data_IF_432307604069
#
_entry.id   IF_432307604069
#
_cell.length_a   1.000
_cell.length_b   1.000
_cell.length_c   1.000
_cell.angle_alpha   90.00
_cell.angle_beta   90.00
_cell.angle_gamma   90.00
#
_symmetry.space_group_name_H-M   'P 1'
#
loop_
_entity.id
_entity.type
_entity.pdbx_description
1 polymer ?
#
# COMPACT_ATOMS: atom_id res chain seq x y z
N UNK A 1 -53.90 -47.65 -22.86
CA UNK A 1 -53.67 -45.67 -23.28
C UNK A 1 -52.83 -45.35 -22.93
N UNK A 2 -51.85 -45.17 -23.61
CA UNK A 2 -50.72 -45.21 -23.29
C UNK A 2 -49.99 -43.46 -23.02
N UNK A 3 -50.11 -42.89 -22.32
CA UNK A 3 -50.27 -41.13 -22.00
C UNK A 3 -48.80 -40.86 -22.59
N UNK A 4 -49.02 -39.79 -23.59
CA UNK A 4 -48.14 -39.03 -24.73
C UNK A 4 -47.18 -38.36 -23.31
N UNK A 5 -46.11 -38.31 -23.65
CA UNK A 5 -45.27 -37.63 -23.22
C UNK A 5 -45.15 -35.81 -23.52
N UNK A 6 -45.90 -35.13 -22.36
CA UNK A 6 -45.74 -33.33 -22.68
C UNK A 6 -44.47 -33.06 -23.26
N UNK A 7 -44.39 -32.93 -24.38
CA UNK A 7 -43.48 -31.69 -25.33
C UNK A 7 -43.61 -30.15 -24.22
N UNK A 8 -42.14 -30.05 -23.86
CA UNK A 8 -42.33 -28.54 -22.98
C UNK A 8 -41.76 -27.76 -24.37
N UNK A 9 -43.03 -27.10 -24.78
CA UNK A 9 -42.40 -25.91 -25.47
C UNK A 9 -42.00 -24.48 -24.65
N UNK A 10 -40.32 -24.51 -25.09
CA UNK A 10 -39.74 -23.42 -24.40
C UNK A 10 -40.20 -22.63 -25.76
N UNK A 11 -41.23 -21.51 -25.50
CA UNK A 11 -41.10 -20.35 -25.84
C UNK A 11 -40.18 -19.13 -25.55
N UNK A 12 -38.71 -19.19 -26.39
CA UNK A 12 -38.02 -18.33 -26.24
C UNK A 12 -39.04 -17.37 -27.15
N UNK A 13 -39.12 -16.44 -25.96
CA UNK A 13 -39.93 -14.64 -26.01
C UNK A 13 -38.86 -13.78 -26.26
N UNK A 14 -38.48 -14.03 -27.86
CA UNK A 14 -37.87 -13.10 -28.59
C UNK A 14 -38.60 -12.09 -28.06
N UNK A 15 -38.25 -10.85 -27.44
CA UNK A 15 -38.88 -9.54 -27.01
C UNK A 15 -39.17 -8.96 -28.47
N UNK A 16 -40.79 -8.72 -28.09
CA UNK A 16 -41.71 -8.29 -29.53
C UNK A 16 -41.16 -6.86 -29.68
N UNK A 17 -40.10 -6.05 -29.56
CA UNK A 17 -39.44 -4.73 -29.60
C UNK A 17 -38.91 -4.56 -31.09
N UNK A 18 -39.30 -3.52 -31.60
CA UNK A 18 -38.96 -2.80 -32.89
C UNK A 18 -38.80 -1.76 -32.62
N UNK A 19 -37.75 -1.06 -33.51
CA UNK A 19 -37.22 0.28 -33.22
C UNK A 19 -36.14 0.62 -33.64
N UNK A 20 -35.42 1.71 -33.10
CA UNK A 20 -33.87 2.25 -33.02
C UNK A 20 -33.33 2.43 -31.54
N UNK A 21 -32.30 2.24 -31.64
CA UNK A 21 -31.64 2.91 -30.36
C UNK A 21 -30.25 3.19 -30.79
N UNK A 22 -29.88 4.55 -30.43
CA UNK A 22 -28.79 5.43 -30.88
C UNK A 22 -28.29 5.75 -29.97
N UNK A 23 -26.69 5.27 -29.31
CA UNK A 23 -25.84 5.32 -28.13
C UNK A 23 -24.47 6.27 -29.09
N UNK A 24 -23.97 7.04 -28.63
CA UNK A 24 -22.81 7.73 -28.44
C UNK A 24 -22.25 8.42 -27.69
N UNK A 25 -20.69 8.11 -28.01
CA UNK A 25 -19.77 8.47 -26.73
C UNK A 25 -19.67 9.35 -26.20
N UNK A 26 -19.84 11.08 -26.61
CA UNK A 26 -20.00 11.55 -25.88
C UNK A 26 -21.22 12.86 -26.74
N UNK A 27 -21.27 14.36 -26.03
CA UNK A 27 -22.39 14.93 -26.24
C UNK A 27 -21.74 15.50 -27.39
N UNK A 28 -22.48 16.15 -28.83
CA UNK A 28 -21.95 17.10 -29.40
C UNK A 28 -21.15 18.05 -29.84
N UNK A 29 -21.01 18.44 -28.29
CA UNK A 29 -20.03 19.39 -27.89
C UNK A 29 -18.48 19.29 -26.84
N UNK A 30 -18.93 17.86 -26.92
CA UNK A 30 -17.71 17.06 -26.35
C UNK A 30 -16.55 16.24 -27.14
N UNK A 31 -15.75 16.46 -26.64
CA UNK A 31 -14.46 15.34 -27.58
C UNK A 31 -14.97 14.04 -26.92
N UNK A 32 -14.73 12.69 -27.74
CA UNK A 32 -14.92 11.30 -27.45
C UNK A 32 -13.28 11.04 -26.98
N UNK A 33 -12.68 10.73 -25.87
CA UNK A 33 -11.43 10.37 -25.06
C UNK A 33 -11.11 8.90 -25.47
N UNK A 34 -9.82 9.12 -25.63
CA UNK A 34 -9.00 7.69 -25.39
C UNK A 34 -8.03 7.68 -24.36
N UNK A 35 -8.08 6.75 -23.47
CA UNK A 35 -6.72 6.04 -22.96
C UNK A 35 -5.89 5.27 -23.31
N UNK A 36 -4.31 5.03 -23.01
CA UNK A 36 -3.55 4.45 -23.52
C UNK A 36 -3.61 3.56 -23.02
N UNK A 37 -3.59 3.30 -21.09
CA UNK A 37 -3.95 2.44 -19.95
C UNK A 37 -5.15 1.59 -20.65
N UNK A 38 -6.09 1.88 -21.14
CA UNK A 38 -7.27 1.37 -21.74
C UNK A 38 -7.09 0.03 -23.21
N UNK A 39 -6.17 1.24 -24.22
CA UNK A 39 -5.57 1.24 -25.30
C UNK A 39 -6.90 1.19 -25.98
N UNK A 40 -7.97 2.26 -25.35
CA UNK A 40 -8.69 2.91 -26.47
C UNK A 40 -9.80 3.44 -26.18
N UNK A 41 -11.50 3.60 -26.25
CA UNK A 41 -11.94 4.57 -25.82
C UNK A 41 -12.37 4.44 -24.75
N UNK A 42 -13.05 4.98 -23.73
CA UNK A 42 -13.42 5.30 -22.27
C UNK A 42 -14.70 4.32 -22.45
N UNK A 43 -15.78 5.39 -22.91
CA UNK A 43 -16.80 4.50 -23.82
C UNK A 43 -17.23 3.39 -24.30
N UNK A 44 -16.44 2.74 -25.35
CA UNK A 44 -16.60 1.57 -25.50
C UNK A 44 -16.19 0.34 -24.50
N UNK A 45 -14.85 0.70 -24.07
CA UNK A 45 -14.36 -0.14 -23.02
C UNK A 45 -15.27 -0.52 -21.75
N UNK A 46 -16.26 0.56 -21.01
CA UNK A 46 -16.82 0.59 -20.46
C UNK A 46 -18.50 -0.28 -20.65
N UNK A 47 -18.90 -0.06 -22.38
CA UNK A 47 -20.07 -0.75 -22.83
C UNK A 47 -19.85 -2.02 -23.03
N UNK A 48 -18.69 -2.81 -23.68
CA UNK A 48 -18.08 -3.90 -23.28
C UNK A 48 -17.88 -4.72 -21.91
N UNK A 49 -17.43 -3.83 -20.98
CA UNK A 49 -17.61 -4.30 -19.76
C UNK A 49 -18.91 -4.68 -19.21
N UNK A 50 -19.54 -3.73 -19.26
CA UNK A 50 -21.21 -4.00 -19.05
C UNK A 50 -22.07 -5.47 -19.49
N UNK A 51 -21.46 -5.22 -21.35
CA UNK A 51 -22.26 -6.23 -21.93
C UNK A 51 -21.70 -7.95 -21.78
N UNK A 52 -20.63 -7.69 -20.56
CA UNK A 52 -19.68 -9.03 -19.86
C UNK A 52 -20.43 -9.42 -18.63
N UNK A 53 -21.50 -8.65 -18.15
CA UNK A 53 -22.07 -8.43 -16.83
C UNK A 53 -21.48 -7.47 -15.82
N UNK A 54 -21.03 -6.69 -16.20
CA UNK A 54 -20.81 -5.59 -15.03
C UNK A 54 -21.58 -4.77 -15.15
N UNK A 55 -22.43 -4.44 -15.97
CA UNK A 55 -23.86 -3.63 -16.05
C UNK A 55 -25.04 -4.94 -15.62
N UNK A 56 -24.67 -6.44 -15.19
CA UNK A 56 -26.08 -6.99 -14.99
C UNK A 56 -25.96 -6.41 -12.86
N UNK A 57 -27.22 -5.55 -13.13
CA UNK A 57 -27.26 -4.93 -12.08
C UNK A 57 -28.49 -5.80 -11.11
N UNK A 58 -29.64 -6.20 -11.26
CA UNK A 58 -30.26 -7.38 -10.91
C UNK A 58 -30.08 -8.59 -11.05
N UNK A 59 -29.14 -9.06 -11.35
CA UNK A 59 -28.55 -10.85 -10.59
C UNK A 59 -29.43 -11.55 -12.10
N UNK A 60 -29.91 -11.29 -13.23
CA UNK A 60 -30.87 -12.62 -14.00
C UNK A 60 -29.93 -12.84 -14.91
N UNK A 61 -28.81 -12.34 -15.02
CA UNK A 61 -27.59 -13.22 -16.05
C UNK A 61 -28.08 -12.56 -17.47
N UNK A 62 -28.76 -11.29 -17.73
CA UNK A 62 -28.96 -11.15 -18.79
C UNK A 62 -28.54 -9.40 -18.81
N UNK A 63 -28.58 -8.71 -19.69
CA UNK A 63 -27.76 -7.23 -19.81
C UNK A 63 -28.78 -6.70 -20.76
N UNK A 64 -29.78 -5.92 -20.51
CA UNK A 64 -30.44 -5.01 -21.02
C UNK A 64 -29.79 -3.68 -21.46
N UNK A 65 -30.44 -2.80 -22.78
CA UNK A 65 -29.71 -1.59 -23.05
C UNK A 65 -29.61 -1.10 -22.78
N UNK A 66 -30.20 -0.42 -21.32
CA UNK A 66 -30.12 0.67 -19.74
C UNK A 66 -29.38 0.26 -19.36
N UNK A 67 -29.19 -1.06 -19.01
CA UNK A 67 -28.35 -1.54 -17.84
C UNK A 67 -26.51 -0.78 -18.79
N UNK A 68 -26.83 -1.58 -19.60
CA UNK A 68 -25.27 -1.09 -20.59
C UNK A 68 -25.08 0.37 -20.66
N UNK A 69 -25.94 0.77 -21.07
CA UNK A 69 -26.46 2.32 -20.94
C UNK A 69 -25.55 3.01 -19.64
N UNK A 70 -26.69 2.76 -18.76
CA UNK A 70 -26.24 3.22 -16.79
C UNK A 70 -24.85 3.09 -16.80
N UNK A 71 -24.60 1.63 -17.06
CA UNK A 71 -23.15 1.40 -16.21
C UNK A 71 -21.99 1.85 -17.45
N UNK A 72 -22.17 2.41 -18.98
CA UNK A 72 -21.43 2.91 -19.34
C UNK A 72 -21.27 4.40 -19.22
N UNK A 73 -22.04 5.10 -19.25
CA UNK A 73 -22.37 6.31 -18.77
C UNK A 73 -21.75 6.26 -17.71
N UNK A 74 -22.08 6.05 -16.33
CA UNK A 74 -21.85 6.30 -15.11
C UNK A 74 -19.93 5.94 -14.84
N UNK A 75 -19.41 5.07 -15.32
CA UNK A 75 -17.62 4.82 -15.43
C UNK A 75 -16.97 5.99 -16.75
N UNK A 76 -17.46 6.13 -17.78
CA UNK A 76 -17.39 7.10 -18.46
C UNK A 76 -16.87 8.51 -17.75
N UNK A 77 -18.00 9.06 -17.33
CA UNK A 77 -18.00 10.40 -16.36
C UNK A 77 -16.95 10.31 -15.24
N UNK A 78 -16.78 8.90 -14.83
CA UNK A 78 -15.61 8.91 -13.78
C UNK A 78 -14.47 8.27 -14.21
N UNK A 79 -14.35 7.95 -14.92
CA UNK A 79 -12.90 8.11 -15.84
C UNK A 79 -12.33 9.04 -16.47
N UNK A 80 -13.27 9.85 -17.62
CA UNK A 80 -13.38 10.83 -18.03
C UNK A 80 -12.98 12.31 -16.81
N UNK A 81 -13.16 12.23 -15.95
CA UNK A 81 -13.19 13.06 -14.67
C UNK A 81 -11.68 13.36 -13.85
N UNK A 82 -10.72 12.49 -14.52
CA UNK A 82 -9.33 12.27 -13.88
C UNK A 82 -8.58 12.71 -15.29
N UNK A 83 -9.12 13.24 -16.46
CA UNK A 83 -8.65 13.85 -17.65
C UNK A 83 -8.80 15.45 -17.31
N UNK A 84 -8.50 16.22 -18.19
CA UNK A 84 -8.56 17.67 -18.73
C UNK A 84 -9.99 18.17 -19.05
N UNK A 85 -10.89 16.74 -19.45
CA UNK A 85 -12.14 17.34 -19.88
C UNK A 85 -12.89 15.95 -19.22
N UNK A 86 -14.75 16.24 -19.21
CA UNK A 86 -15.49 15.04 -18.92
C UNK A 86 -15.83 15.03 -20.51
N UNK A 87 -16.61 13.40 -20.39
CA UNK A 87 -17.25 12.99 -21.57
C UNK A 87 -18.66 12.51 -20.69
N UNK A 88 -19.66 12.98 -21.56
CA UNK A 88 -20.94 12.28 -21.00
C UNK A 88 -21.29 11.36 -22.41
N UNK A 89 -21.51 10.27 -22.08
CA UNK A 89 -22.35 9.76 -23.12
C UNK A 89 -23.64 10.19 -23.33
N UNK A 90 -24.41 9.89 -24.84
CA UNK A 90 -26.05 10.15 -24.92
C UNK A 90 -26.55 9.07 -25.73
N UNK A 91 -27.64 9.24 -25.39
CA UNK A 91 -28.29 7.74 -25.42
C UNK A 91 -30.03 8.20 -26.59
N UNK A 92 -30.62 7.67 -27.39
CA UNK A 92 -31.97 8.32 -27.66
C UNK A 92 -32.76 6.79 -28.07
N UNK A 93 -33.58 6.58 -27.62
CA UNK A 93 -34.49 5.50 -28.13
C UNK A 93 -35.49 5.66 -29.02
N UNK A 94 -36.03 5.18 -29.68
CA UNK A 94 -37.52 5.32 -30.37
C UNK A 94 -37.60 3.25 -30.19
N UNK A 95 -38.00 2.84 -29.51
CA UNK A 95 -38.23 1.74 -29.32
C UNK A 95 -40.22 1.15 -29.08
N UNK A 96 -40.56 0.41 -29.68
CA UNK A 96 -42.22 -0.10 -29.40
C UNK A 96 -42.07 -1.70 -29.36
N UNK A 97 -42.82 -2.01 -28.51
CA UNK A 97 -42.74 -3.48 -28.07
C UNK A 97 -43.07 -3.86 -26.33
N UNK A 98 -43.18 -4.87 -26.18
CA UNK A 98 -42.99 -5.58 -24.93
C UNK A 98 -41.96 -5.86 -24.07
N UNK A 99 -41.35 -5.10 -22.85
CA UNK A 99 -40.06 -6.16 -22.53
C UNK A 99 -38.96 -5.13 -22.79
N UNK A 100 -37.80 -5.65 -22.01
CA UNK A 100 -36.95 -4.49 -21.98
C UNK A 100 -35.72 -5.57 -23.50
N UNK A 101 -34.83 -4.68 -23.85
CA UNK A 101 -33.97 -5.01 -24.64
C UNK A 101 -32.94 -5.84 -24.33
N UNK A 102 -33.09 -7.21 -24.41
CA UNK A 102 -31.30 -7.33 -23.95
C UNK A 102 -30.39 -7.35 -25.20
N UNK A 103 -29.28 -7.02 -24.51
CA UNK A 103 -27.92 -7.10 -25.59
C UNK A 103 -27.29 -8.34 -25.36
N UNK A 104 -26.81 -9.13 -23.89
CA UNK A 104 -26.00 -9.75 -23.95
C UNK A 104 -26.95 -10.70 -23.00
N UNK A 105 -26.40 -12.08 -22.86
CA UNK A 105 -26.87 -12.98 -22.05
C UNK A 105 -25.24 -13.83 -21.63
N UNK A 106 -25.43 -14.01 -20.32
CA UNK A 106 -24.12 -14.32 -19.60
C UNK A 106 -24.29 -15.93 -19.23
N UNK A 107 -25.36 -16.49 -19.57
CA UNK A 107 -25.57 -18.07 -19.77
C UNK A 107 -25.70 -18.78 -20.91
N UNK A 108 -25.29 -18.00 -21.99
CA UNK A 108 -26.23 -18.49 -23.25
C UNK A 108 -24.81 -19.22 -24.24
N UNK A 109 -23.66 -18.98 -23.78
CA UNK A 109 -22.24 -19.65 -24.73
C UNK A 109 -21.64 -20.55 -23.69
N UNK A 110 -21.32 -21.52 -24.17
CA UNK A 110 -20.97 -22.92 -22.87
C UNK A 110 -19.62 -22.52 -23.14
N UNK A 111 -18.99 -22.01 -24.70
CA UNK A 111 -17.61 -21.31 -24.78
C UNK A 111 -16.95 -20.24 -23.60
N UNK A 112 -17.69 -19.11 -22.96
CA UNK A 112 -17.44 -18.51 -21.85
C UNK A 112 -17.56 -19.25 -20.68
N UNK A 113 -16.76 -18.84 -20.36
CA UNK A 113 -16.70 -18.65 -18.16
C UNK A 113 -17.31 -17.61 -17.68
N UNK A 114 -17.60 -17.59 -16.51
CA UNK A 114 -17.97 -16.64 -15.40
C UNK A 114 -16.74 -16.66 -14.60
N UNK A 115 -16.54 -15.64 -14.20
CA UNK A 115 -15.96 -15.17 -13.08
C UNK A 115 -16.77 -14.25 -11.87
N UNK A 116 -16.90 -14.90 -10.86
CA UNK A 116 -17.70 -14.31 -9.34
C UNK A 116 -16.96 -12.92 -8.90
N UNK A 117 -17.37 -11.95 -8.87
CA UNK A 117 -16.54 -10.98 -8.38
C UNK A 117 -16.83 -11.14 -7.13
N UNK A 118 -16.06 -10.58 -5.95
CA UNK A 118 -17.00 -10.89 -4.72
C UNK A 118 -17.42 -9.73 -3.54
N UNK A 119 -16.72 -8.31 -4.23
CA UNK A 119 -17.43 -7.22 -3.75
C UNK A 119 -17.54 -6.21 -4.86
N UNK A 120 -18.34 -5.15 -4.65
CA UNK A 120 -18.36 -3.56 -5.18
C UNK A 120 -16.86 -3.08 -5.24
N UNK A 121 -16.03 -3.04 -6.06
CA UNK A 121 -14.50 -2.80 -6.29
C UNK A 121 -14.26 -2.58 -7.34
N UNK A 122 -13.67 -1.61 -7.58
CA UNK A 122 -12.36 -1.78 -8.90
C UNK A 122 -11.73 -2.85 -9.03
N UNK A 123 -12.16 -3.88 -10.00
CA UNK A 123 -11.35 -5.25 -10.79
C UNK A 123 -10.52 -4.75 -12.18
N UNK A 124 -8.95 -5.14 -12.20
CA UNK A 124 -8.30 -5.06 -13.11
C UNK A 124 -8.62 -6.67 -13.52
N UNK A 125 -8.76 -7.49 -14.90
CA UNK A 125 -8.72 -8.36 -15.62
C UNK A 125 -7.38 -8.25 -16.50
N UNK A 126 -6.51 -9.20 -16.06
CA UNK A 126 -5.40 -8.77 -17.68
C UNK A 126 -5.03 -10.52 -17.95
N UNK A 127 -4.74 -10.69 -18.87
CA UNK A 127 -4.31 -11.99 -19.77
C UNK A 127 -2.88 -12.41 -18.73
N UNK A 128 -3.00 -13.61 -18.47
CA UNK A 128 -1.54 -13.90 -17.21
C UNK A 128 -0.53 -14.32 -18.26
N UNK A 129 -0.73 -13.96 -20.03
CA UNK A 129 0.30 -14.41 -20.82
C UNK A 129 0.92 -13.65 -20.93
N UNK A 130 0.84 -11.98 -21.50
CA UNK A 130 1.11 -10.96 -22.22
C UNK A 130 0.73 -9.60 -20.81
N UNK A 131 -0.03 -10.18 -20.14
CA UNK A 131 -0.37 -8.92 -19.26
C UNK A 131 -1.47 -7.77 -19.37
N UNK A 132 -1.48 -8.00 -20.99
CA UNK A 132 -2.69 -7.31 -21.45
C UNK A 132 -3.78 -7.02 -20.50
N UNK A 133 -4.30 -5.73 -20.45
CA UNK A 133 -5.57 -5.70 -20.02
C UNK A 133 -6.82 -5.57 -20.40
N UNK A 134 -7.61 -6.91 -19.88
CA UNK A 134 -8.56 -7.49 -20.92
C UNK A 134 -9.83 -6.81 -20.56
N UNK A 135 -9.95 -6.39 -19.45
CA UNK A 135 -11.40 -5.21 -19.00
C UNK A 135 -10.99 -5.05 -17.44
N UNK A 136 -11.18 -3.55 -17.46
CA UNK A 136 -11.22 -2.90 -16.18
C UNK A 136 -12.87 -3.27 -15.69
N UNK A 137 -13.49 -3.53 -14.49
CA UNK A 137 -14.57 -3.52 -13.99
C UNK A 137 -14.86 -3.28 -12.58
N UNK A 138 -16.11 -2.72 -12.58
CA UNK A 138 -16.41 -2.32 -11.70
C UNK A 138 -17.80 -2.32 -10.95
N UNK A 139 -18.49 -3.88 -10.18
CA UNK A 139 -19.54 -3.96 -10.79
C UNK A 139 -20.41 -2.99 -9.24
N UNK A 140 -21.67 -3.07 -9.37
CA UNK A 140 -22.47 -2.58 -9.08
C UNK A 140 -22.93 -2.86 -7.84
N UNK A 141 -22.46 -4.28 -7.33
CA UNK A 141 -22.48 -5.33 -6.39
C UNK A 141 -21.61 -6.32 -5.90
N UNK A 142 -21.85 -6.78 -5.10
CA UNK A 142 -20.98 -7.92 -4.59
C UNK A 142 -21.51 -9.21 -5.42
N UNK A 143 -20.82 -10.40 -5.71
CA UNK A 143 -21.29 -11.64 -6.42
C UNK A 143 -21.96 -11.66 -7.69
N UNK A 144 -21.06 -10.03 -7.97
CA UNK A 144 -21.37 -10.04 -9.45
C UNK A 144 -20.81 -10.97 -11.03
N UNK A 145 -21.32 -11.05 -11.61
CA UNK A 145 -20.74 -12.40 -12.57
C UNK A 145 -20.20 -12.19 -14.08
N UNK A 146 -19.32 -12.33 -14.34
CA UNK A 146 -18.74 -11.53 -15.21
C UNK A 146 -18.32 -12.75 -16.34
N UNK A 147 -18.95 -12.60 -17.44
CA UNK A 147 -18.84 -13.54 -18.51
C UNK A 147 -17.37 -13.42 -19.30
N UNK A 148 -16.24 -14.13 -19.31
CA UNK A 148 -14.38 -13.94 -19.84
C UNK A 148 -14.51 -15.17 -21.06
N UNK A 149 -13.95 -15.11 -21.65
CA UNK A 149 -13.55 -16.11 -22.60
C UNK A 149 -12.20 -16.98 -21.63
N UNK A 150 -12.50 -18.45 -22.13
CA UNK A 150 -11.77 -19.60 -21.66
C UNK A 150 -9.99 -19.30 -21.39
N UNK A 151 -9.33 -18.87 -20.75
CA UNK A 151 -7.86 -18.84 -20.36
C UNK A 151 -7.41 -18.40 -18.90
N UNK A 152 -6.37 -18.33 -18.80
CA UNK A 152 -5.60 -17.89 -17.70
C UNK A 152 -5.78 -16.43 -17.57
N UNK A 153 -6.24 -16.03 -16.62
CA UNK A 153 -5.77 -14.00 -15.92
C UNK A 153 -5.30 -13.92 -14.56
N UNK A 154 -5.11 -12.90 -14.98
CA UNK A 154 -4.41 -12.32 -14.07
C UNK A 154 -5.35 -11.30 -13.30
N UNK A 155 -6.23 -11.34 -12.51
CA UNK A 155 -7.34 -10.72 -11.67
C UNK A 155 -6.82 -10.19 -10.22
N UNK A 156 -6.80 -8.47 -10.53
CA UNK A 156 -6.47 -7.90 -9.11
C UNK A 156 -7.46 -6.62 -8.71
N UNK A 157 -7.86 -6.60 -7.67
CA UNK A 157 -8.52 -5.68 -7.04
C UNK A 157 -7.89 -4.77 -5.93
N UNK A 158 -8.37 -4.12 -5.64
CA UNK A 158 -7.45 -2.71 -4.91
C UNK A 158 -9.07 -2.32 -3.37
N UNK A 159 -8.61 -2.86 -2.43
CA UNK A 159 -9.51 -2.41 -1.27
C UNK A 159 -8.63 -1.13 -0.74
N UNK A 160 -8.86 -0.20 0.08
CA UNK A 160 -8.62 0.80 1.01
C UNK A 160 -7.53 0.48 1.85
N UNK A 161 -7.24 -1.23 2.12
CA UNK A 161 -6.38 -1.74 2.78
C UNK A 161 -5.53 -2.84 2.51
N UNK A 162 -5.84 -3.29 1.44
CA UNK A 162 -4.85 -4.17 0.49
C UNK A 162 -5.19 -4.21 -0.84
N UNK A 163 -4.21 -4.66 -1.36
CA UNK A 163 -3.52 -5.14 -2.62
C UNK A 163 -4.03 -6.36 -3.19
N UNK A 164 -5.45 -6.93 -4.03
CA UNK A 164 -4.86 -8.57 -3.65
C UNK A 164 -5.00 -8.41 -5.11
N UNK A 165 -4.00 -9.99 -5.44
CA UNK A 165 -3.68 -10.57 -6.67
C UNK A 165 -4.26 -11.37 -7.02
N UNK A 166 -5.15 -12.79 -7.55
CA UNK A 166 -5.74 -13.51 -8.12
C UNK A 166 -5.29 -14.53 -9.70
N UNK A 167 -4.58 -15.04 -9.43
CA UNK A 167 -4.59 -16.22 -10.67
C UNK A 167 -5.60 -17.01 -10.81
N UNK A 168 -6.48 -16.75 -11.87
CA UNK A 168 -7.76 -17.50 -11.97
C UNK A 168 -7.49 -18.35 -13.34
N UNK A 169 -7.84 -19.37 -13.45
CA UNK A 169 -7.64 -20.51 -14.75
C UNK A 169 -9.32 -20.67 -15.22
N UNK A 170 -9.76 -19.65 -16.16
CA UNK A 170 -11.13 -20.06 -16.61
C UNK A 170 -11.23 -21.29 -17.64
N UNK A 171 -12.14 -22.21 -17.45
CA UNK A 171 -12.24 -23.20 -18.56
C UNK A 171 -13.52 -23.19 -19.05
N UNK A 172 -14.13 -23.53 -20.52
CA UNK A 172 -15.50 -23.13 -21.02
C UNK A 172 -16.71 -23.89 -20.19
N UNK A 173 -17.64 -22.90 -20.24
CA UNK A 173 -18.51 -23.53 -19.01
C UNK A 173 -18.64 -23.32 -17.68
N UNK A 174 -17.27 -23.26 -17.19
CA UNK A 174 -17.01 -23.10 -15.46
C UNK A 174 -17.34 -21.91 -14.94
N UNK A 175 -17.69 -21.42 -13.67
CA UNK A 175 -17.73 -20.81 -13.02
C UNK A 175 -16.86 -20.58 -11.58
N UNK A 176 -15.91 -19.86 -11.49
CA UNK A 176 -15.36 -19.13 -10.97
C UNK A 176 -14.90 -18.16 -10.10
N UNK A 177 -15.50 -18.42 -8.35
CA UNK A 177 -15.73 -17.42 -7.61
C UNK A 177 -14.43 -17.08 -7.06
N UNK A 178 -13.90 -15.73 -7.15
CA UNK A 178 -13.18 -15.05 -6.06
C UNK A 178 -12.92 -15.56 -4.71
N UNK A 179 -14.22 -15.26 -4.55
CA UNK A 179 -14.62 -15.68 -3.16
C UNK A 179 -13.93 -17.56 -2.39
N UNK A 180 -13.13 -17.49 -1.57
CA UNK A 180 -12.48 -18.35 -1.19
C UNK A 180 -11.16 -19.02 -2.11
N UNK A 181 -11.13 -18.27 -3.46
CA UNK A 181 -9.61 -17.96 -3.53
C UNK A 181 -8.59 -17.53 -2.77
N UNK A 182 -7.29 -18.45 -2.96
CA UNK A 182 -5.77 -17.89 -2.54
C UNK A 182 -5.42 -16.56 -3.27
N UNK A 183 -5.45 -15.84 -1.99
CA UNK A 183 -4.82 -14.14 -3.62
C UNK A 183 -4.19 -14.08 -2.59
N UNK A 184 -2.96 -13.80 -3.42
CA UNK A 184 -1.77 -12.64 -2.87
C UNK A 184 -1.71 -11.55 -2.89
N UNK A 185 -2.07 -11.42 -1.35
CA UNK A 185 -2.25 -9.73 -0.68
C UNK A 185 -1.02 -8.93 -0.35
N UNK A 186 -0.54 -8.16 -1.34
CA UNK A 186 0.45 -6.74 -0.87
C UNK A 186 0.03 -5.88 0.36
N UNK A 187 0.35 -6.34 1.15
CA UNK A 187 -0.08 -5.36 1.98
C UNK A 187 1.10 -3.61 2.19
N UNK A 188 -0.08 -2.73 2.75
CA UNK A 188 0.19 -1.53 2.30
C UNK A 188 1.65 -0.63 3.12
N UNK A 189 1.88 -1.37 4.21
CA UNK A 189 3.17 -0.71 4.02
C UNK A 189 3.85 0.28 3.13
N UNK A 190 4.22 -0.54 2.17
CA UNK A 190 5.01 -0.34 1.03
C UNK A 190 4.09 1.08 0.16
N UNK A 191 2.75 0.62 0.07
CA UNK A 191 1.92 1.08 -1.10
C UNK A 191 2.12 3.04 -0.82
N UNK A 192 2.16 3.24 0.37
CA UNK A 192 1.65 4.68 0.69
C UNK A 192 3.15 5.59 0.24
N UNK A 193 4.27 4.84 0.23
CA UNK A 193 5.81 5.10 -0.16
C UNK A 193 5.55 4.70 -1.39
N UNK A 194 5.06 3.83 -1.89
CA UNK A 194 4.97 3.85 -4.00
C UNK A 194 3.76 4.81 -4.06
N UNK A 195 3.06 5.72 -3.61
CA UNK A 195 1.94 7.12 -4.10
C UNK A 195 0.90 6.11 -3.82
N UNK A 196 0.21 4.94 -3.88
CA UNK A 196 -0.77 3.99 -3.92
C UNK A 196 -1.41 3.85 -2.55
N UNK A 197 -2.39 3.62 -2.90
CA UNK A 197 -3.83 3.26 -1.80
C UNK A 197 -4.50 4.82 -1.37
N UNK A 198 -5.28 4.71 -0.58
CA UNK A 198 -6.24 5.95 -0.22
C UNK A 198 -5.40 6.75 0.97
N UNK A 199 -4.71 5.72 2.00
CA UNK A 199 -4.04 6.62 2.67
C UNK A 199 -2.63 7.27 2.23
N UNK A 200 -2.63 8.20 3.35
CA UNK A 200 -1.41 9.61 3.12
C UNK A 200 -0.29 8.92 4.12
N UNK A 201 -0.72 8.61 5.41
CA UNK A 201 0.38 8.16 6.02
C UNK A 201 -0.09 6.57 7.21
N UNK A 202 1.26 5.84 6.99
CA UNK A 202 1.18 4.65 8.01
C UNK A 202 1.66 5.37 9.39
N UNK A 203 1.52 4.23 10.46
CA UNK A 203 2.18 4.42 12.13
C UNK A 203 2.67 3.62 12.33
N UNK A 204 4.03 3.40 12.61
CA UNK A 204 4.96 2.37 12.80
C UNK A 204 5.36 2.37 14.57
N UNK A 205 5.18 1.55 15.29
CA UNK A 205 6.02 1.25 16.19
C UNK A 205 7.22 0.40 16.32
N UNK A 206 8.44 0.48 17.38
CA UNK A 206 10.00 -0.21 17.23
C UNK A 206 10.55 -0.23 18.48
N UNK A 207 11.00 -1.14 18.34
CA UNK A 207 12.19 -1.58 19.71
C UNK A 207 13.37 -2.31 19.10
N UNK A 208 14.38 -1.90 19.39
CA UNK A 208 15.71 -1.94 19.04
C UNK A 208 16.50 -2.12 20.39
N UNK A 209 17.66 -3.41 20.13
CA UNK A 209 18.83 -3.23 20.56
C UNK A 209 19.54 -2.04 19.85
N UNK A 210 20.56 -1.28 20.59
CA UNK A 210 21.73 -0.68 19.89
C UNK A 210 23.12 -0.58 20.67
N UNK A 211 23.88 -0.46 19.89
CA UNK A 211 25.05 -0.09 20.17
C UNK A 211 25.72 1.21 19.86
N UNK A 212 26.34 1.87 20.42
CA UNK A 212 27.39 3.06 19.94
C UNK A 212 28.83 2.96 20.70
N UNK A 213 29.31 3.61 19.76
CA UNK A 213 31.24 3.67 19.98
C UNK A 213 31.23 4.64 21.38
N UNK A 214 32.06 4.81 21.50
CA UNK A 214 33.10 6.07 22.55
C UNK A 214 33.04 6.70 22.18
N UNK A 215 32.31 8.05 23.21
CA UNK A 215 32.02 9.30 22.99
C UNK A 215 33.00 10.51 23.39
N UNK A 216 33.69 9.63 24.51
CA UNK A 216 34.83 9.97 25.15
C UNK A 216 36.15 9.56 24.81
N UNK A 217 37.95 9.19 25.18
CA UNK A 217 38.45 8.40 25.23
C UNK A 217 38.47 7.60 26.52
N UNK A 218 38.60 6.35 26.52
CA UNK A 218 38.56 5.61 27.84
C UNK A 218 37.44 4.81 27.91
N UNK A 219 36.01 5.44 27.20
CA UNK A 219 34.39 4.98 27.38
C UNK A 219 34.45 3.60 26.87
N UNK A 220 34.24 2.72 27.65
CA UNK A 220 32.96 0.93 26.66
C UNK A 220 32.20 1.74 25.86
N UNK A 221 32.01 1.26 24.44
CA UNK A 221 31.46 1.41 23.79
C UNK A 221 29.35 0.89 24.54
N UNK A 222 28.99 1.24 24.61
CA UNK A 222 27.43 1.54 25.33
C UNK A 222 25.98 0.72 24.71
N UNK A 223 25.44 -0.07 25.42
CA UNK A 223 24.16 -0.81 24.95
C UNK A 223 22.97 0.26 25.41
N UNK A 224 22.53 -0.04 24.60
CA UNK A 224 21.48 1.09 24.36
C UNK A 224 19.59 0.39 23.95
N UNK A 225 18.61 0.03 24.58
CA UNK A 225 17.52 0.10 24.31
C UNK A 225 16.96 1.41 23.42
N UNK A 226 16.53 1.26 22.06
CA UNK A 226 15.78 2.11 21.60
C UNK A 226 14.20 1.98 21.20
N UNK A 227 13.05 3.02 21.52
CA UNK A 227 12.07 2.85 21.38
C UNK A 227 11.68 3.75 20.28
N UNK A 228 10.79 3.76 19.06
CA UNK A 228 10.69 4.64 17.71
C UNK A 228 8.92 4.69 18.01
N UNK A 229 8.86 5.49 17.20
CA UNK A 229 7.50 5.75 16.73
C UNK A 229 7.81 6.74 15.21
N UNK A 230 7.69 5.79 14.22
CA UNK A 230 7.20 6.26 13.03
C UNK A 230 6.16 6.38 12.25
N UNK A 231 6.15 7.58 11.08
CA UNK A 231 5.44 7.94 10.54
C UNK A 231 5.30 8.07 8.69
N UNK A 232 5.53 6.84 8.10
CA UNK A 232 5.73 6.52 6.92
C UNK A 232 4.31 7.29 5.75
N UNK A 233 5.36 8.31 5.27
CA UNK A 233 4.22 8.85 4.03
C UNK A 233 5.18 9.10 2.51
N UNK A 234 4.35 8.90 1.34
CA UNK A 234 4.90 8.91 0.31
C UNK A 234 6.10 9.31 -0.32
N UNK A 235 6.58 10.40 0.68
CA UNK A 235 7.80 10.89 0.39
C UNK A 235 9.22 10.72 1.26
N UNK A 236 8.54 10.84 2.59
CA UNK A 236 9.42 10.61 3.88
C UNK A 236 8.97 10.30 4.83
N UNK A 237 9.76 9.31 5.95
CA UNK A 237 9.32 8.83 7.26
C UNK A 237 10.34 9.38 8.35
N UNK A 238 9.62 10.70 9.14
CA UNK A 238 10.12 10.77 9.97
C UNK A 238 9.51 9.96 11.42
N UNK A 239 10.64 9.59 12.24
CA UNK A 239 10.58 8.82 13.07
C UNK A 239 11.17 9.41 14.60
N UNK A 240 10.31 10.00 15.94
CA UNK A 240 10.86 9.69 17.01
C UNK A 240 11.01 8.74 17.69
N UNK A 241 12.46 8.84 18.14
CA UNK A 241 13.26 7.85 18.90
C UNK A 241 13.71 8.49 20.52
N UNK A 242 13.53 7.52 21.61
CA UNK A 242 14.01 7.61 22.40
C UNK A 242 14.57 6.39 22.99
N UNK A 243 15.91 7.04 23.45
CA UNK A 243 16.92 5.86 23.84
C UNK A 243 17.51 5.69 25.20
N UNK A 244 17.87 4.53 26.01
CA UNK A 244 18.26 4.55 27.10
C UNK A 244 18.93 3.67 27.64
N UNK A 245 19.92 3.93 28.66
CA UNK A 245 21.25 2.82 29.18
C UNK A 245 21.61 3.30 30.52
N UNK A 246 22.21 2.10 30.92
CA UNK A 246 22.86 2.26 32.09
C UNK A 246 23.94 1.25 32.24
N UNK A 247 25.11 1.73 32.35
CA UNK A 247 26.04 0.46 32.19
C UNK A 247 27.35 1.33 33.09
N UNK A 248 28.46 -0.09 33.20
CA UNK A 248 29.15 0.03 34.42
C UNK A 248 30.65 0.91 33.35
N UNK A 249 31.57 1.77 33.72
CA UNK A 249 32.79 2.24 32.99
C UNK A 249 33.67 1.97 34.09
N UNK A 250 35.54 2.21 33.13
CA UNK A 250 35.99 2.13 34.47
C UNK A 250 36.79 3.80 33.82
N UNK A 251 37.15 5.05 35.12
CA UNK A 251 36.94 5.78 35.34
C UNK A 251 39.00 5.59 34.72
N UNK A 252 38.93 7.08 33.69
CA UNK A 252 40.07 6.95 33.21
C UNK A 252 41.33 8.13 34.18
N UNK A 253 40.61 8.48 35.85
CA UNK A 253 41.20 8.75 36.52
C UNK A 253 41.57 7.83 37.86
N UNK A 254 42.26 7.14 37.50
CA UNK A 254 42.43 5.57 38.92
C UNK A 254 41.91 4.30 39.02
N UNK A 255 41.39 3.78 37.86
CA UNK A 255 40.33 2.72 37.72
C UNK A 255 39.43 3.15 38.78
N UNK A 256 38.83 3.77 39.23
CA UNK A 256 37.13 4.05 40.20
C UNK A 256 36.29 3.42 38.81
N UNK A 257 35.18 2.20 39.29
CA UNK A 257 34.38 2.52 39.22
C UNK A 257 33.33 3.28 39.25
N UNK A 258 32.66 3.73 37.53
CA UNK A 258 31.51 4.60 37.49
C UNK A 258 30.34 3.77 36.87
N UNK A 259 29.35 4.06 37.39
CA UNK A 259 28.05 4.04 36.77
C UNK A 259 27.66 5.30 35.75
N UNK A 260 27.37 5.18 34.50
CA UNK A 260 27.03 5.77 33.79
C UNK A 260 25.46 5.45 33.36
N UNK A 261 24.17 6.85 33.23
CA UNK A 261 23.24 6.48 33.07
C UNK A 261 23.21 7.53 31.78
N UNK A 262 22.83 7.07 30.40
CA UNK A 262 21.69 8.15 29.18
C UNK A 262 20.52 7.78 29.29
N UNK A 263 20.11 8.65 28.61
CA UNK A 263 18.86 9.32 28.05
C UNK A 263 18.74 9.97 26.98
N UNK A 264 18.66 9.56 25.98
CA UNK A 264 18.71 10.01 24.63
C UNK A 264 17.29 10.52 23.70
N UNK A 265 16.86 11.61 23.09
CA UNK A 265 15.62 11.72 22.53
C UNK A 265 16.28 12.19 21.54
N UNK A 266 15.31 11.58 20.23
CA UNK A 266 16.25 11.81 18.44
C UNK A 266 15.07 11.80 17.46
N UNK A 267 14.99 12.82 16.68
CA UNK A 267 14.16 12.29 15.31
C UNK A 267 15.50 11.89 14.21
N UNK A 268 15.06 11.02 13.40
CA UNK A 268 15.11 10.45 12.00
C UNK A 268 14.08 11.18 11.20
N UNK A 269 14.74 11.52 9.88
CA UNK A 269 13.81 11.74 8.81
C UNK A 269 14.57 10.59 7.57
N UNK A 270 13.99 9.94 6.99
CA UNK A 270 14.71 8.56 5.89
C UNK A 270 14.00 8.44 4.65
N UNK A 271 14.43 8.48 3.57
CA UNK A 271 13.79 7.66 2.59
C UNK A 271 13.90 6.28 2.28
N UNK A 272 12.83 5.46 1.91
CA UNK A 272 12.81 4.30 1.67
C UNK A 272 12.58 4.06 0.28
N UNK A 273 13.00 2.76 -0.16
CA UNK A 273 13.44 2.29 -1.97
C UNK A 273 13.09 0.67 -1.88
N UNK A 274 11.91 0.51 -1.46
CA UNK A 274 10.95 -0.58 -1.18
C UNK A 274 11.48 -1.70 -2.42
N UNK A 275 12.11 -3.45 -2.00
CA UNK A 275 12.48 -3.64 -3.23
C UNK A 275 11.59 -5.22 -3.13
N UNK A 276 11.79 -6.32 -3.52
CA UNK A 276 10.42 -7.36 -3.56
C UNK A 276 10.83 -8.28 -1.96
N UNK A 277 11.72 -8.50 -1.70
CA UNK A 277 12.02 -9.45 -0.17
C UNK A 277 12.80 -7.88 1.01
N UNK A 278 13.54 -6.47 0.83
CA UNK A 278 13.99 -6.18 1.98
C UNK A 278 13.50 -4.98 1.46
N UNK A 279 13.32 -3.81 2.17
CA UNK A 279 13.36 -2.34 1.79
C UNK A 279 14.55 -2.19 2.56
N UNK A 280 15.40 -1.00 1.79
CA UNK A 280 16.07 -0.02 2.46
C UNK A 280 15.98 1.25 2.35
N UNK A 281 16.30 2.00 3.32
CA UNK A 281 16.29 2.95 3.73
C UNK A 281 17.85 4.57 3.68
N UNK A 282 17.71 5.37 4.10
CA UNK A 282 18.63 6.16 4.43
C UNK A 282 17.88 7.51 4.63
N UNK A 283 18.98 8.04 5.12
CA UNK A 283 18.28 9.45 6.24
C UNK A 283 19.35 10.31 6.99
N UNK A 284 19.18 10.98 7.35
CA UNK A 284 19.40 11.85 8.59
C UNK A 284 19.00 11.33 9.69
N UNK A 285 19.51 11.85 10.77
CA UNK A 285 19.02 11.54 12.46
C UNK A 285 19.90 12.85 13.72
N UNK A 286 19.45 13.39 14.28
CA UNK A 286 19.61 14.37 15.18
C UNK A 286 19.21 13.88 16.54
N UNK A 287 20.17 14.00 17.30
CA UNK A 287 19.52 13.37 18.88
C UNK A 287 20.57 14.79 19.84
N UNK A 288 19.51 14.89 20.96
CA UNK A 288 19.74 15.22 22.24
C UNK A 288 20.07 14.17 23.36
N UNK A 289 20.80 14.02 24.22
CA UNK A 289 21.25 12.69 24.69
C UNK A 289 21.59 13.35 26.73
N UNK A 290 21.38 13.34 27.10
CA UNK A 290 21.52 14.02 28.83
C UNK A 290 22.23 12.54 29.63
N UNK A 291 23.62 12.81 30.06
CA UNK A 291 24.53 11.78 30.66
C UNK A 291 24.51 12.14 32.11
N UNK A 292 24.57 10.86 33.02
CA UNK A 292 24.95 11.07 34.74
C UNK A 292 25.94 9.80 34.91
N UNK A 293 26.82 10.74 35.64
CA UNK A 293 28.07 9.78 36.18
C UNK A 293 28.33 9.81 37.52
N UNK A 294 27.99 8.63 38.02
CA UNK A 294 28.01 8.38 39.80
C UNK A 294 29.44 7.57 40.10
N UNK A 295 30.49 7.56 40.71
CA UNK A 295 31.27 7.86 40.88
C UNK A 295 31.33 6.34 42.41
N UNK A 296 32.29 4.92 42.16
CA UNK A 296 31.95 4.31 43.32
C UNK A 296 32.94 5.33 44.89
N UNK A 297 33.44 6.73 44.85
CA UNK A 297 33.98 7.12 45.98
C UNK A 297 33.28 8.35 46.52
N UNK A 298 33.20 9.42 47.17
CA UNK A 298 32.54 10.43 48.28
C UNK A 298 32.75 11.43 46.75
N UNK A 299 33.04 11.33 45.37
CA UNK A 299 33.48 12.25 44.49
C UNK A 299 31.47 12.88 43.93
N UNK A 300 30.99 13.76 44.14
CA UNK A 300 29.76 14.55 42.94
C UNK A 300 29.41 13.72 41.92
N UNK A 301 28.31 13.35 41.99
CA UNK A 301 27.35 12.94 40.75
C UNK A 301 27.47 14.14 39.42
N UNK A 302 28.08 14.33 38.75
CA UNK A 302 27.72 14.68 37.25
C UNK A 302 27.01 14.34 35.96
N UNK A 303 26.35 15.05 35.86
CA UNK A 303 25.63 15.44 34.39
C UNK A 303 26.59 16.11 33.47
N UNK A 304 25.82 15.93 31.93
CA UNK A 304 25.99 16.50 30.57
C UNK A 304 24.70 16.44 30.00
N UNK A 305 24.96 17.14 28.63
CA UNK A 305 24.09 17.21 27.88
C UNK A 305 25.12 16.84 26.65
N UNK A 306 24.65 16.33 25.54
CA UNK A 306 25.23 16.38 24.01
C UNK A 306 24.40 16.00 23.25
N UNK A 307 24.75 17.00 22.19
CA UNK A 307 24.02 17.15 20.79
C UNK A 307 24.65 16.47 19.61
N UNK A 308 23.95 15.07 19.27
CA UNK A 308 24.37 14.29 18.11
C UNK A 308 23.49 14.91 16.73
N UNK A 309 24.45 14.84 15.26
CA UNK A 309 23.72 14.65 14.40
C UNK A 309 24.88 13.80 13.34
N UNK A 310 23.94 12.86 12.55
CA UNK A 310 24.85 11.97 11.37
C UNK A 310 23.51 11.44 10.30
N UNK A 311 24.06 10.59 9.66
CA UNK A 311 23.65 9.91 8.75
C UNK A 311 23.39 8.66 8.99
N UNK A 312 22.08 7.85 8.82
CA UNK A 312 21.58 6.70 8.79
C UNK A 312 21.43 5.58 7.48
N UNK A 313 22.05 4.67 7.76
CA UNK A 313 21.22 3.80 6.60
C UNK A 313 20.76 2.61 7.55
N UNK A 314 19.73 2.10 6.60
CA UNK A 314 18.87 0.76 7.46
C UNK A 314 18.15 0.05 5.99
N UNK A 315 18.13 -1.21 6.77
CA UNK A 315 17.78 -2.63 6.05
C UNK A 315 16.45 -3.24 6.83
N UNK A 316 15.65 -3.34 6.32
CA UNK A 316 14.37 -3.90 6.55
C UNK A 316 14.08 -5.41 5.84
N UNK A 317 13.29 -6.25 6.39
CA UNK A 317 12.23 -7.43 5.84
C UNK A 317 11.30 -7.59 6.60
N UNK A 318 10.53 -7.42 6.06
CA UNK A 318 9.22 -7.82 6.35
C UNK A 318 8.80 -9.55 6.88
N UNK A 319 8.10 -9.60 7.62
CA UNK A 319 8.36 -10.94 8.55
C UNK A 319 6.60 -11.47 7.94
N UNK A 320 5.22 -10.81 8.96
CA UNK A 320 3.98 -10.84 9.07
C UNK A 320 2.97 -9.81 9.93
N UNK A 321 2.47 -9.64 8.55
CA UNK A 321 1.16 -8.36 9.77
C UNK A 321 1.30 -7.29 10.01
N UNK A 322 2.34 -6.72 8.91
CA UNK A 322 3.30 -6.13 9.58
C UNK A 322 4.58 -4.94 10.32
N UNK A 323 4.48 -6.67 10.84
CA UNK A 323 6.21 -6.65 11.72
C UNK A 323 7.06 -7.38 10.68
N UNK A 324 8.58 -6.44 10.88
CA UNK A 324 9.18 -6.48 10.24
C UNK A 324 10.64 -6.40 11.29
N UNK A 325 11.63 -7.15 10.31
CA UNK A 325 12.99 -7.05 11.16
C UNK A 325 13.78 -5.93 10.52
N UNK A 326 14.16 -5.11 11.20
CA UNK A 326 14.88 -4.04 11.37
C UNK A 326 16.21 -4.20 11.68
N UNK A 327 17.76 -3.56 10.75
CA UNK A 327 19.13 -3.22 11.00
C UNK A 327 19.40 -2.01 10.86
N UNK A 328 19.99 -1.04 11.46
CA UNK A 328 19.99 0.43 11.03
C UNK A 328 21.64 0.81 11.45
N UNK A 329 22.24 1.91 11.26
CA UNK A 329 23.10 2.57 11.79
C UNK A 329 24.21 3.82 11.00
N UNK A 330 25.23 3.86 10.93
CA UNK A 330 25.48 5.29 10.41
C UNK A 330 26.88 6.15 11.39
N UNK A 331 27.71 6.88 10.67
CA UNK A 331 28.43 7.89 11.28
C UNK A 331 27.44 8.93 12.27
N UNK A 332 28.15 9.41 13.17
CA UNK A 332 27.84 10.56 14.61
C UNK A 332 28.66 11.45 14.67
N UNK A 333 28.12 12.42 14.45
CA UNK A 333 28.80 13.95 14.88
C UNK A 333 28.67 13.98 16.26
N UNK A 334 29.08 14.10 17.43
CA UNK A 334 28.68 14.14 18.62
C UNK A 334 29.18 15.54 19.24
N UNK A 335 28.72 16.13 19.75
CA UNK A 335 29.05 17.98 20.37
C UNK A 335 28.76 17.60 21.62
N UNK A 336 30.42 17.73 22.80
CA UNK A 336 30.04 17.47 23.96
C UNK A 336 31.00 18.63 24.05
N UNK A 337 30.15 19.25 25.83
CA UNK A 337 30.91 20.32 26.19
C UNK A 337 32.40 19.37 26.68
N UNK A 338 33.18 20.13 27.25
CA UNK A 338 34.39 19.44 27.81
C UNK A 338 34.87 20.94 28.81
N UNK A 339 35.79 20.19 30.12
CA UNK A 339 36.63 21.21 30.80
C UNK A 339 37.55 20.43 31.11
N UNK A 340 38.78 21.57 30.76
CA UNK A 340 40.15 21.14 31.06
C UNK A 340 39.87 21.87 33.29
N UNK A 341 40.57 20.36 33.49
CA UNK A 341 40.70 20.40 35.39
C UNK A 341 42.56 20.13 35.29
N UNK A 342 42.75 21.51 35.80
CA UNK A 342 44.35 21.55 36.37
C UNK A 342 44.57 21.82 37.84
N UNK A 343 45.14 21.51 38.40
CA UNK A 343 45.34 21.18 39.98
C UNK A 343 44.05 21.03 41.09
N UNK A 344 42.93 20.48 40.29
CA UNK A 344 41.75 20.43 40.89
C UNK A 344 40.80 21.59 40.50
N UNK A 345 41.12 22.55 40.02
CA UNK A 345 40.20 23.79 39.48
C UNK A 345 40.02 23.38 38.25
N UNK A 346 38.73 23.70 37.56
CA UNK A 346 38.41 23.95 36.50
C UNK A 346 39.21 25.51 36.13
N UNK A 347 39.73 25.32 34.78
CA UNK A 347 40.50 26.25 34.05
C UNK A 347 40.35 26.62 32.95
N UNK A 348 39.30 26.03 31.92
CA UNK A 348 39.02 26.14 30.37
C UNK A 348 37.56 25.38 30.44
N UNK A 349 36.74 26.08 29.56
CA UNK A 349 35.45 25.59 29.38
C UNK A 349 35.74 25.17 27.86
N UNK A 350 35.19 24.54 26.77
CA UNK A 350 34.87 24.52 25.30
C UNK A 350 34.14 23.20 25.16
N UNK A 351 34.01 23.33 23.63
CA UNK A 351 33.07 22.36 22.65
C UNK A 351 33.71 21.82 21.60
N UNK A 352 33.81 20.45 21.86
CA UNK A 352 34.73 19.77 21.35
C UNK A 352 33.51 19.29 20.12
N UNK A 353 33.82 18.17 19.66
CA UNK A 353 32.97 17.72 18.13
C UNK A 353 33.86 16.22 18.16
N UNK A 354 33.19 14.98 18.69
CA UNK A 354 33.59 13.39 18.63
C UNK A 354 33.13 13.15 17.31
N UNK A 355 33.89 12.26 16.37
CA UNK A 355 32.94 11.26 15.48
C UNK A 355 32.99 9.91 15.96
N UNK A 356 31.60 9.42 16.16
CA UNK A 356 31.36 8.20 16.37
C UNK A 356 30.63 7.17 15.62
N UNK A 357 30.22 6.23 15.66
CA UNK A 357 28.97 5.47 14.74
C UNK A 357 28.33 4.82 15.85
N UNK A 358 27.05 4.32 15.27
CA UNK A 358 26.21 3.48 15.98
C UNK A 358 25.84 2.18 14.43
N UNK A 359 25.39 0.89 15.68
CA UNK A 359 24.23 0.04 15.04
C UNK A 359 23.06 0.17 15.94
N UNK A 360 22.01 -0.52 15.22
CA UNK A 360 21.03 -0.76 15.92
C UNK A 360 20.14 -1.95 15.46
N UNK A 361 19.92 -3.16 15.75
CA UNK A 361 18.57 -3.86 15.24
C UNK A 361 17.72 -4.02 16.13
N UNK A 362 16.55 -4.36 15.58
CA UNK A 362 15.48 -4.85 16.33
C UNK A 362 13.78 -5.49 15.69
N UNK A 363 12.66 -4.95 15.70
CA UNK A 363 11.41 -5.37 15.91
C UNK A 363 10.49 -3.94 15.35
N UNK A 364 10.35 -3.85 13.93
CA UNK A 364 9.34 -2.57 14.11
C UNK A 364 7.93 -3.38 13.45
N UNK A 365 6.55 -2.38 14.20
CA UNK A 365 5.23 -2.95 13.56
C UNK A 365 4.37 -2.01 13.12
N UNK A 366 4.10 -1.98 11.57
CA UNK A 366 3.33 -0.84 11.27
C UNK A 366 1.77 -1.12 11.15
N UNK A 367 1.32 -0.24 11.61
CA UNK A 367 -0.44 -0.39 11.94
C UNK A 367 -1.52 0.30 10.59
#
# INVERSE_FOLDING_TARGET
>A
VQMTASFEMRFVEAADVEGMAVITSSTARESSLESDRLRGSFFTHYFVAGLRGAADADSDARVTLDEAYDYAYHETVRASGRTESLQHPTFAVDMKGKGAMVLSRLDADARLAQLVLDEPALYLVSDANDGRLVAELKPPRAEAHVALPARRYTVQHRRPDAYFTYDVNLRPGSTVALKGLKAEATRYDRLVRKGGGERVAIHGLGVMAAYRDAVVDGEPAAPHLILEYGVDTRWLTPTLRVRGARYEADGEDQGLARTHTELGVGLTLQRFVDLDWISLSFGILGEAAWHQHEYAADRPTRTSWTGSFGALLAVERILYGGLSLRAEGGPLATVLETSRVEAGAEVETGVSTVANAWLAAGLRWRL
#
